data_IF_391688097808
#
_entry.id   IF_391688097808
#
_cell.length_a   1.000
_cell.length_b   1.000
_cell.length_c   1.000
_cell.angle_alpha   90.00
_cell.angle_beta   90.00
_cell.angle_gamma   90.00
#
_symmetry.space_group_name_H-M   'P 1'
#
loop_
_entity.id
_entity.type
_entity.pdbx_description
1 polymer ?
#
# COMPACT_ATOMS: atom_id res chain seq x y z
N UNK A 1 50.90 31.77 32.76
CA UNK A 1 50.29 31.05 32.31
C UNK A 1 48.74 31.89 31.57
N UNK A 2 49.00 31.90 29.99
CA UNK A 2 47.67 32.77 29.58
C UNK A 2 47.77 34.04 29.94
N UNK A 3 48.08 35.32 28.78
CA UNK A 3 47.51 35.52 27.53
C UNK A 3 46.30 35.02 27.14
N UNK A 4 44.84 35.56 26.28
CA UNK A 4 45.15 36.83 25.54
C UNK A 4 43.79 37.38 25.21
N UNK A 5 43.48 37.75 24.69
CA UNK A 5 42.50 38.65 23.81
C UNK A 5 40.96 38.51 23.90
N UNK A 6 40.95 39.79 25.06
CA UNK A 6 39.82 41.09 25.27
C UNK A 6 40.03 41.77 24.07
N UNK A 7 39.32 41.24 22.82
CA UNK A 7 38.69 42.10 21.54
C UNK A 7 39.05 41.03 20.55
N UNK A 8 37.71 40.34 20.11
CA UNK A 8 37.32 39.46 18.99
C UNK A 8 36.49 40.55 18.56
N UNK A 9 36.89 41.23 17.05
CA UNK A 9 36.28 42.35 16.54
C UNK A 9 35.17 41.95 15.68
N UNK A 10 34.52 43.00 15.53
CA UNK A 10 32.62 42.97 14.68
C UNK A 10 32.94 42.34 13.21
N UNK A 11 33.69 41.27 13.14
CA UNK A 11 33.87 40.60 11.82
C UNK A 11 33.03 39.48 11.52
N UNK A 12 32.84 38.79 12.89
CA UNK A 12 32.00 37.15 12.69
C UNK A 12 30.28 37.66 12.66
N UNK A 13 30.21 39.07 13.16
CA UNK A 13 28.66 38.86 12.94
C UNK A 13 28.44 39.48 11.15
N UNK A 14 29.38 39.65 10.58
CA UNK A 14 29.09 40.01 8.74
C UNK A 14 29.23 38.52 7.87
N UNK A 15 29.82 37.37 8.47
CA UNK A 15 29.92 36.32 7.74
C UNK A 15 28.17 35.45 8.06
N UNK A 16 27.60 36.09 8.77
CA UNK A 16 26.45 35.34 8.85
C UNK A 16 25.12 36.00 8.20
N UNK A 17 25.61 37.09 7.79
CA UNK A 17 24.43 38.11 6.39
C UNK A 17 24.46 37.65 5.16
N UNK A 18 25.63 37.10 4.30
CA UNK A 18 26.32 36.76 3.41
C UNK A 18 25.84 34.98 2.95
N UNK A 19 25.47 34.28 3.98
CA UNK A 19 24.74 33.01 3.44
C UNK A 19 23.19 33.05 3.46
N UNK A 20 22.55 34.24 3.57
CA UNK A 20 21.50 34.55 3.55
C UNK A 20 20.96 34.84 2.03
N UNK A 21 21.67 34.94 1.02
CA UNK A 21 21.80 35.80 0.13
C UNK A 21 21.96 34.90 -1.42
N UNK A 22 22.25 33.37 -1.04
CA UNK A 22 22.23 32.31 -2.29
C UNK A 22 21.17 32.37 -2.56
N UNK A 23 20.67 32.75 -3.43
CA UNK A 23 19.06 32.21 -4.28
C UNK A 23 19.14 30.84 -4.26
N UNK A 24 18.20 30.31 -3.09
CA UNK A 24 17.60 29.12 -3.19
C UNK A 24 17.62 28.84 -4.22
N UNK A 25 18.26 27.73 -5.20
CA UNK A 25 17.91 27.71 -6.30
C UNK A 25 16.60 26.81 -6.40
N UNK A 26 15.29 27.09 -7.17
CA UNK A 26 14.03 26.89 -7.21
C UNK A 26 14.41 25.49 -6.97
N UNK A 27 13.37 24.98 -6.03
CA UNK A 27 13.62 23.23 -5.94
C UNK A 27 12.75 23.38 -6.72
N UNK A 28 12.98 22.70 -8.17
CA UNK A 28 12.27 22.10 -9.26
C UNK A 28 11.37 21.07 -8.48
N UNK A 29 10.33 21.65 -8.53
CA UNK A 29 8.92 20.42 -8.14
C UNK A 29 9.11 19.74 -9.01
N UNK A 30 10.01 18.42 -8.67
CA UNK A 30 9.67 17.64 -9.11
C UNK A 30 8.27 17.54 -9.46
N UNK A 31 7.32 18.05 -10.50
CA UNK A 31 6.45 17.10 -11.38
C UNK A 31 6.37 15.69 -10.74
N UNK A 32 5.91 15.34 -9.99
CA UNK A 32 6.59 14.09 -9.48
C UNK A 32 5.95 13.40 -10.65
N UNK A 33 6.58 12.46 -11.54
CA UNK A 33 6.62 12.08 -12.82
C UNK A 33 5.37 10.95 -12.67
N UNK A 34 4.23 11.05 -13.00
CA UNK A 34 2.95 10.95 -12.62
C UNK A 34 3.00 9.19 -13.45
N UNK A 35 2.97 8.30 -12.48
CA UNK A 35 3.37 7.17 -12.74
C UNK A 35 1.84 6.92 -13.40
N UNK A 36 1.74 6.52 -15.01
CA UNK A 36 0.53 6.77 -15.81
C UNK A 36 -0.50 5.39 -15.18
N UNK A 37 0.20 3.86 -14.65
CA UNK A 37 -0.81 2.98 -13.73
C UNK A 37 -1.23 3.55 -12.63
N UNK A 38 -0.37 3.86 -11.91
CA UNK A 38 -1.24 4.66 -10.39
C UNK A 38 -2.12 5.40 -10.52
N UNK A 39 -1.85 6.40 -11.79
CA UNK A 39 -3.34 7.23 -12.41
C UNK A 39 -4.60 6.68 -12.91
N UNK A 40 -4.56 5.23 -13.72
CA UNK A 40 -4.97 3.91 -14.03
C UNK A 40 -5.89 3.56 -12.36
N UNK A 41 -5.56 3.31 -11.62
CA UNK A 41 -5.67 2.61 -10.19
C UNK A 41 -6.61 3.41 -9.67
N UNK A 42 -6.24 4.69 -9.38
CA UNK A 42 -6.82 5.56 -8.93
C UNK A 42 -8.18 6.19 -9.60
N UNK A 43 -8.23 6.21 -10.94
CA UNK A 43 -9.28 6.36 -11.74
C UNK A 43 -10.39 5.75 -11.29
N UNK A 44 -10.17 4.18 -10.82
CA UNK A 44 -10.67 3.59 -10.66
C UNK A 44 -11.43 3.40 -9.28
N UNK A 45 -10.88 4.57 -8.55
CA UNK A 45 -11.50 4.25 -7.32
C UNK A 45 -12.69 5.23 -7.06
N UNK A 46 -13.26 5.16 -5.74
CA UNK A 46 -14.61 6.16 -5.50
C UNK A 46 -13.82 7.67 -4.75
N UNK A 47 -12.64 7.64 -4.32
CA UNK A 47 -11.56 8.63 -3.78
C UNK A 47 -10.36 8.32 -4.35
N UNK A 48 -10.25 9.37 -5.78
CA UNK A 48 -9.09 9.24 -6.90
C UNK A 48 -8.13 9.92 -5.81
N UNK A 49 -8.40 11.37 -4.85
CA UNK A 49 -7.35 12.27 -4.15
C UNK A 49 -6.81 11.22 -2.69
N UNK A 50 -7.24 10.47 -2.14
CA UNK A 50 -6.78 9.56 -0.65
C UNK A 50 -6.25 8.35 -2.02
N UNK A 51 -6.52 8.23 -2.87
CA UNK A 51 -5.87 6.89 -3.81
C UNK A 51 -4.58 7.10 -3.79
N UNK A 52 -4.62 8.65 -4.27
CA UNK A 52 -3.01 9.03 -4.80
C UNK A 52 -1.98 8.97 -3.97
N UNK A 53 -2.55 10.28 -2.78
CA UNK A 53 -2.15 10.15 -2.07
C UNK A 53 -1.13 8.93 -1.08
N UNK A 54 -1.80 7.85 -1.02
CA UNK A 54 -1.85 6.42 -0.66
C UNK A 54 -0.58 6.12 -1.38
N UNK A 55 -0.94 5.93 -2.81
CA UNK A 55 0.18 5.46 -3.29
C UNK A 55 1.82 5.94 -3.48
N UNK A 56 1.72 7.75 -3.64
CA UNK A 56 2.80 8.94 -3.76
C UNK A 56 2.88 8.86 -2.39
N UNK A 57 2.63 8.15 -0.93
CA UNK A 57 3.36 8.18 0.09
C UNK A 57 4.68 7.42 -0.47
N UNK A 58 4.65 6.28 -0.59
CA UNK A 58 5.98 5.12 -1.39
C UNK A 58 6.68 6.54 -2.62
N UNK A 59 7.94 6.19 -2.16
CA UNK A 59 8.95 7.27 -2.98
C UNK A 59 9.29 6.53 -4.20
N UNK A 60 9.14 5.21 -4.11
CA UNK A 60 9.41 4.15 -5.62
C UNK A 60 7.97 4.46 -6.61
N UNK A 61 6.70 4.48 -5.88
CA UNK A 61 5.87 4.78 -7.08
C UNK A 61 5.89 5.68 -8.06
N UNK A 62 6.40 6.38 -8.43
CA UNK A 62 7.08 6.67 -9.90
C UNK A 62 7.20 5.72 -10.80
N UNK A 63 8.15 5.15 -10.48
CA UNK A 63 8.65 3.75 -11.50
C UNK A 63 7.73 2.32 -10.88
N UNK A 64 6.91 2.46 -10.17
CA UNK A 64 6.34 0.90 -9.74
C UNK A 64 5.73 0.31 -11.00
N UNK A 65 5.99 -1.23 -11.24
CA UNK A 65 5.14 -1.65 -12.21
C UNK A 65 3.59 -2.03 -11.15
N UNK A 66 2.41 -2.90 -12.19
CA UNK A 66 1.42 -2.92 -11.53
C UNK A 66 1.50 -3.75 -9.90
N UNK A 67 2.67 -5.16 -9.80
CA UNK A 67 2.25 -5.82 -8.97
C UNK A 67 3.04 -5.27 -7.74
N UNK A 68 4.42 -4.25 -7.53
CA UNK A 68 4.47 -3.48 -7.06
C UNK A 68 3.95 -2.06 -6.29
N UNK A 69 2.96 -1.70 -7.31
CA UNK A 69 1.75 -0.78 -6.82
C UNK A 69 1.22 -1.83 -5.73
N UNK A 70 0.64 -3.04 -6.16
CA UNK A 70 -0.22 -3.45 -4.82
C UNK A 70 0.49 -3.83 -3.95
N UNK A 71 1.60 -4.05 -3.76
CA UNK A 71 2.39 -4.16 -2.52
C UNK A 71 2.66 -2.88 -1.87
N UNK A 72 2.63 -1.87 -2.65
CA UNK A 72 2.16 -0.80 -1.94
C UNK A 72 0.71 -0.18 -1.12
N UNK A 73 -0.34 -0.86 -2.00
CA UNK A 73 -1.62 0.04 -1.18
C UNK A 73 -1.59 -1.20 -0.09
N UNK A 74 -1.66 -2.31 -0.18
CA UNK A 74 -1.48 -3.22 1.05
C UNK A 74 -1.12 -3.48 2.16
N UNK A 75 0.51 -3.05 1.85
CA UNK A 75 1.62 -2.32 3.35
C UNK A 75 1.00 -1.03 3.55
N UNK A 76 0.18 -0.44 2.81
CA UNK A 76 -0.39 0.74 3.82
C UNK A 76 -1.64 0.43 4.20
N UNK A 77 -2.69 0.02 4.02
CA UNK A 77 -3.39 -1.47 4.33
C UNK A 77 -3.43 -1.55 5.52
N UNK A 78 -1.97 -2.52 5.55
CA UNK A 78 -1.38 -3.61 6.88
C UNK A 78 -1.05 -2.54 7.52
N UNK A 79 -0.27 -1.63 7.37
CA UNK A 79 0.28 -0.59 8.74
C UNK A 79 -0.64 -0.11 9.27
N UNK A 80 -1.85 0.78 7.78
CA UNK A 80 -2.98 1.55 8.93
C UNK A 80 -3.74 0.80 9.88
N UNK A 81 -4.33 -0.66 9.59
CA UNK A 81 -4.97 -1.64 10.41
C UNK A 81 -3.83 -2.28 11.89
N UNK A 82 -3.23 -2.61 11.47
CA UNK A 82 -1.85 -2.96 12.82
C UNK A 82 -2.00 -2.16 13.25
N UNK A 83 -1.61 -0.22 13.42
CA UNK A 83 -1.76 0.90 14.23
C UNK A 83 -3.17 1.46 14.81
N UNK A 84 -4.31 0.72 14.19
CA UNK A 84 -5.32 0.80 14.35
C UNK A 84 -5.96 0.31 15.10
N UNK A 85 -5.49 -1.24 15.35
CA UNK A 85 -5.83 -2.24 16.09
C UNK A 85 -4.99 -1.72 17.52
N UNK A 86 -3.68 -1.57 17.50
CA UNK A 86 -2.84 -1.01 18.56
C UNK A 86 -3.39 -0.16 19.54
N UNK A 87 -4.07 1.40 18.64
CA UNK A 87 -4.88 2.22 19.23
C UNK A 87 -6.13 1.74 19.82
N UNK A 88 -6.63 1.11 19.33
CA UNK A 88 -7.98 0.12 19.89
C UNK A 88 -7.13 -1.09 21.10
N UNK A 89 -6.26 -0.96 21.49
CA UNK A 89 -5.64 -1.95 22.28
C UNK A 89 -5.43 -1.10 23.41
N UNK A 90 -4.45 -0.16 23.12
CA UNK A 90 -3.93 1.30 24.51
C UNK A 90 -5.14 1.84 24.89
N UNK A 91 -6.81 1.72 24.29
CA UNK A 91 -8.14 2.95 24.31
C UNK A 91 -8.64 1.47 25.17
N UNK A 92 -8.79 0.58 25.05
CA UNK A 92 -8.98 -0.66 26.06
C UNK A 92 -8.37 -1.06 27.21
N UNK A 93 -6.93 -0.84 27.53
CA UNK A 93 -6.47 -1.04 28.57
C UNK A 93 -6.24 0.73 28.99
N UNK A 94 -6.68 1.78 28.53
CA UNK A 94 -6.88 3.13 29.38
C UNK A 94 -8.62 3.31 30.04
N UNK A 95 -9.37 1.89 30.24
CA UNK A 95 -10.41 2.02 30.28
C UNK A 95 -11.57 2.44 29.63
N UNK A 96 -11.42 2.54 28.22
CA UNK A 96 -12.32 3.36 26.69
C UNK A 96 -13.07 4.35 27.72
N UNK A 97 -12.49 4.93 28.12
CA UNK A 97 -12.87 6.67 28.68
C UNK A 97 -12.69 7.41 27.57
N UNK A 98 -13.95 7.44 26.39
CA UNK A 98 -15.29 8.33 25.88
C UNK A 98 -15.62 8.95 27.05
N UNK A 99 -15.30 10.14 27.85
CA UNK A 99 -15.97 11.04 29.06
C UNK A 99 -17.54 10.47 29.32
N UNK A 100 -17.42 10.01 30.48
CA UNK A 100 -18.80 9.84 31.15
C UNK A 100 -18.62 8.16 32.15
N UNK A 101 -18.71 8.50 33.30
CA UNK A 101 -17.93 7.20 34.27
C UNK A 101 -19.41 6.55 34.82
N UNK A 102 -18.61 5.39 34.93
CA UNK A 102 -19.52 4.06 35.47
C UNK A 102 -19.90 3.38 34.51
N UNK A 103 -19.67 1.65 34.67
CA UNK A 103 -19.47 0.68 34.16
C UNK A 103 -19.16 0.49 32.87
N UNK A 104 -19.03 -0.90 32.12
CA UNK A 104 -18.11 -1.52 31.58
C UNK A 104 -19.13 -0.73 29.85
N UNK A 105 -18.94 0.31 29.60
CA UNK A 105 -19.76 0.96 28.72
C UNK A 105 -19.79 0.68 27.61
N UNK A 106 -20.90 1.12 26.61
CA UNK A 106 -21.17 0.36 25.43
C UNK A 106 -19.46 0.83 24.45
N UNK A 107 -18.91 1.61 24.72
CA UNK A 107 -17.68 2.10 24.01
C UNK A 107 -16.81 0.91 24.29
N UNK A 108 -16.51 0.92 25.49
CA UNK A 108 -15.28 -0.24 25.53
C UNK A 108 -15.75 -1.77 25.39
N UNK A 109 -17.09 -2.36 25.34
CA UNK A 109 -17.24 -3.30 24.77
C UNK A 109 -16.87 -3.52 23.16
N UNK A 110 -17.69 -2.55 21.98
CA UNK A 110 -17.37 -2.11 20.96
C UNK A 110 -15.76 -2.43 20.56
N UNK A 111 -14.99 -1.10 21.71
CA UNK A 111 -13.39 -1.31 21.26
C UNK A 111 -12.87 -3.25 21.22
N UNK A 112 -13.39 -3.63 22.44
CA UNK A 112 -12.58 -5.04 22.58
C UNK A 112 -13.46 -6.29 21.09
N UNK A 113 -14.67 -5.53 20.76
CA UNK A 113 -15.05 -6.26 19.63
C UNK A 113 -14.03 -5.93 17.73
N UNK A 114 -14.13 -4.85 18.02
CA UNK A 114 -13.33 -4.40 17.43
C UNK A 114 -11.78 -5.05 17.21
N UNK A 115 -10.92 -4.96 17.95
CA UNK A 115 -9.97 -6.09 18.06
C UNK A 115 -9.92 -7.28 17.31
N UNK A 116 -10.78 -8.01 17.92
CA UNK A 116 -11.18 -9.39 17.11
C UNK A 116 -11.16 -8.94 15.56
N UNK A 117 -12.13 -8.18 15.21
CA UNK A 117 -12.71 -7.82 13.38
C UNK A 117 -10.99 -7.20 13.14
N UNK A 118 -9.86 -5.85 13.45
CA UNK A 118 -8.91 -5.87 12.92
C UNK A 118 -8.10 -7.11 13.15
N UNK A 119 -8.19 -8.38 14.05
CA UNK A 119 -7.62 -9.10 14.14
C UNK A 119 -7.75 -9.84 12.91
N UNK A 120 -8.53 -10.10 12.15
CA UNK A 120 -9.25 -10.33 10.82
C UNK A 120 -9.00 -9.67 9.44
N UNK A 121 -8.89 -8.55 9.56
CA UNK A 121 -8.72 -7.69 8.78
C UNK A 121 -7.26 -7.74 8.79
N UNK A 122 -6.51 -7.78 9.41
CA UNK A 122 -5.03 -8.08 9.31
C UNK A 122 -5.01 -9.18 8.50
N UNK A 123 -5.04 -10.11 9.30
CA UNK A 123 -4.97 -11.64 8.85
C UNK A 123 -5.35 -11.75 7.04
N UNK A 124 -6.54 -11.26 6.88
CA UNK A 124 -7.02 -11.21 5.39
C UNK A 124 -5.68 -10.67 4.40
N UNK A 125 -5.28 -9.34 4.44
CA UNK A 125 -4.33 -8.50 4.06
C UNK A 125 -2.96 -8.85 4.26
N UNK A 126 -2.61 -9.70 5.10
CA UNK A 126 -1.46 -10.42 5.63
C UNK A 126 -1.47 -11.49 4.47
N UNK A 127 -2.74 -12.07 3.65
CA UNK A 127 -2.91 -13.28 3.15
C UNK A 127 -2.24 -12.73 1.95
N UNK A 128 -3.20 -11.52 1.40
CA UNK A 128 -2.59 -10.81 0.04
C UNK A 128 -1.25 -11.00 -0.09
N UNK A 129 -0.08 -10.08 0.70
CA UNK A 129 0.90 -9.45 1.15
C UNK A 129 2.09 -10.65 1.13
N UNK A 130 1.58 -11.87 1.68
CA UNK A 130 2.56 -13.65 1.36
C UNK A 130 1.80 -14.13 -0.20
N UNK A 131 1.30 -13.71 -0.97
CA UNK A 131 0.69 -14.08 -1.97
C UNK A 131 1.40 -13.23 -3.16
N UNK A 132 1.17 -11.80 -2.37
CA UNK A 132 2.32 -11.24 -3.50
C UNK A 132 3.84 -11.55 -3.58
N UNK A 133 4.33 -11.98 -2.51
CA UNK A 133 5.77 -12.14 -2.04
C UNK A 133 5.88 -13.51 -3.07
N UNK A 134 5.12 -14.67 -3.25
CA UNK A 134 4.92 -15.88 -3.39
C UNK A 134 4.51 -15.81 -4.84
N UNK A 135 4.51 -14.27 -5.48
CA UNK A 135 3.97 -14.37 -6.80
C UNK A 135 2.88 -15.17 -7.26
N UNK A 136 1.78 -15.51 -6.08
CA UNK A 136 0.22 -16.33 -6.11
C UNK A 136 -0.75 -14.97 -6.16
N UNK A 137 -1.97 -14.98 -6.87
CA UNK A 137 -2.24 -13.63 -7.19
C UNK A 137 -3.54 -13.85 -7.26
N UNK A 138 -4.24 -15.33 -5.61
CA UNK A 138 -5.24 -15.67 -5.64
C UNK A 138 -6.00 -15.24 -4.83
N UNK A 139 -7.67 -15.10 -4.92
CA UNK A 139 -8.82 -14.34 -4.01
C UNK A 139 -8.33 -12.58 -3.49
N UNK A 140 -7.84 -12.03 -4.32
CA UNK A 140 -7.41 -10.68 -3.70
C UNK A 140 -8.65 -9.60 -3.23
N UNK A 141 -9.35 -10.03 -4.33
CA UNK A 141 -10.55 -9.23 -4.40
C UNK A 141 -11.78 -9.96 -3.04
N UNK A 142 -11.78 -10.97 -2.87
CA UNK A 142 -12.31 -11.28 -1.84
C UNK A 142 -11.95 -11.26 -0.45
N UNK A 143 -10.05 -11.85 -0.03
CA UNK A 143 -9.75 -10.72 0.91
C UNK A 143 -10.21 -9.34 1.32
N UNK A 144 -9.59 -8.75 0.15
CA UNK A 144 -9.58 -6.88 0.15
C UNK A 144 -11.31 -6.70 0.63
N UNK A 145 -12.06 -7.53 0.33
CA UNK A 145 -13.81 -7.46 0.77
C UNK A 145 -13.59 -7.89 2.01
N UNK A 146 -13.24 -8.94 2.52
CA UNK A 146 -13.28 -8.98 4.04
C UNK A 146 -12.23 -8.53 4.92
N UNK A 147 -11.16 -7.61 4.34
CA UNK A 147 -10.66 -6.63 5.10
C UNK A 147 -11.40 -5.30 5.94
N UNK A 148 -12.21 -5.11 4.63
CA UNK A 148 -12.93 -4.00 4.38
C UNK A 148 -14.26 -3.75 4.80
N UNK A 149 -14.77 -5.65 4.85
CA UNK A 149 -16.03 -5.69 6.11
C UNK A 149 -15.70 -5.87 7.41
N UNK A 150 -14.85 -6.27 7.74
CA UNK A 150 -14.52 -6.60 9.23
C UNK A 150 -14.32 -5.11 9.84
N UNK A 151 -13.43 -4.08 8.97
CA UNK A 151 -13.83 -2.53 9.74
C UNK A 151 -15.07 -2.18 9.68
N UNK A 152 -16.13 -2.40 8.74
CA UNK A 152 -17.45 -1.90 9.06
C UNK A 152 -18.19 -2.26 9.91
N UNK A 153 -17.95 -4.10 10.22
CA UNK A 153 -18.16 -4.81 10.86
C UNK A 153 -17.82 -4.28 12.80
N UNK A 154 -16.75 -3.61 12.74
CA UNK A 154 -15.84 -2.96 13.97
C UNK A 154 -17.23 -1.65 14.26
N UNK A 155 -17.27 -0.95 13.30
CA UNK A 155 -17.62 0.74 13.09
C UNK A 155 -19.05 0.16 13.67
N UNK A 156 -19.82 -0.39 12.76
CA UNK A 156 -21.48 -0.94 13.13
C UNK A 156 -21.83 -1.81 14.35
N UNK A 157 -20.62 -2.22 15.43
CA UNK A 157 -20.61 -2.60 16.48
C UNK A 157 -20.46 -1.38 17.94
N UNK A 158 -21.04 -0.30 17.48
CA UNK A 158 -20.80 1.11 18.16
C UNK A 158 -22.57 1.28 18.40
N UNK A 159 -23.37 0.90 19.21
CA UNK A 159 -24.60 1.76 19.52
C UNK A 159 -24.33 3.01 19.92
N UNK A 160 -24.19 4.33 19.03
CA UNK A 160 -23.77 5.80 19.08
C UNK A 160 -22.84 6.03 18.30
N UNK A 161 -21.89 7.31 18.21
CA UNK A 161 -20.61 7.69 17.85
C UNK A 161 -19.44 6.86 18.38
N UNK A 162 -19.00 6.31 17.25
CA UNK A 162 -17.36 5.12 17.72
C UNK A 162 -16.21 6.25 17.81
N UNK A 163 -15.25 5.95 19.17
CA UNK A 163 -14.23 6.56 19.05
C UNK A 163 -13.18 6.45 17.89
N UNK A 164 -13.40 5.57 17.16
CA UNK A 164 -12.59 5.59 16.11
C UNK A 164 -13.30 5.17 14.54
N UNK A 165 -14.27 5.82 14.25
CA UNK A 165 -14.46 6.26 13.06
C UNK A 165 -13.88 6.68 11.78
N UNK A 166 -12.77 7.89 12.61
CA UNK A 166 -11.85 7.78 11.33
C UNK A 166 -10.85 7.35 11.11
N UNK A 167 -10.00 6.29 11.86
CA UNK A 167 -9.74 5.12 11.43
C UNK A 167 -10.36 4.25 11.11
N UNK A 168 -11.09 3.90 11.45
CA UNK A 168 -12.20 2.85 10.41
C UNK A 168 -12.17 3.51 9.20
N UNK A 169 -12.79 4.71 8.56
CA UNK A 169 -12.88 5.19 7.51
C UNK A 169 -11.67 5.32 6.77
N UNK A 170 -10.15 5.58 6.80
CA UNK A 170 -8.68 5.20 6.64
C UNK A 170 -8.81 3.74 6.25
N UNK A 171 -9.12 3.13 6.88
CA UNK A 171 -8.76 1.78 6.33
C UNK A 171 -9.70 0.96 5.48
N UNK A 172 -11.11 1.45 5.31
CA UNK A 172 -11.74 1.30 4.47
C UNK A 172 -11.29 1.69 3.03
N UNK A 173 -11.36 3.03 3.02
CA UNK A 173 -10.85 3.67 2.13
C UNK A 173 -9.40 2.78 1.49
N UNK A 174 -8.65 2.56 2.24
CA UNK A 174 -7.44 1.48 1.82
C UNK A 174 -7.62 0.49 1.31
N UNK A 175 -8.57 -0.49 1.82
CA UNK A 175 -9.20 -1.45 1.66
C UNK A 175 -10.18 -1.47 -0.10
N UNK A 176 -10.95 -0.45 -0.03
CA UNK A 176 -11.60 0.03 -1.07
C UNK A 176 -10.51 0.14 -2.10
N UNK A 177 -9.54 0.87 -2.67
CA UNK A 177 -8.41 0.42 -3.07
C UNK A 177 -7.92 -0.47 -3.49
N UNK A 178 -8.07 -2.02 -2.50
CA UNK A 178 -7.87 -2.59 -2.71
C UNK A 178 -8.40 -3.96 -3.60
N UNK A 179 -9.74 -3.58 -3.36
CA UNK A 179 -10.74 -4.36 -3.66
C UNK A 179 -11.98 -4.14 -4.94
N UNK A 180 -11.64 -2.77 -4.88
CA UNK A 180 -13.12 -2.53 -5.95
C UNK A 180 -12.48 -2.95 -7.45
N UNK A 181 -13.85 -3.66 -8.13
CA UNK A 181 -13.67 -4.74 -9.17
C UNK A 181 -13.47 -4.43 -10.15
N UNK A 182 -13.30 -3.03 -10.61
CA UNK A 182 -12.20 -2.80 -11.35
C UNK A 182 -10.64 -2.57 -11.96
N UNK A 183 -10.48 -2.15 -10.21
CA UNK A 183 -8.90 -2.37 -9.60
C UNK A 183 -8.18 -3.84 -10.05
N UNK A 184 -9.19 -4.86 -9.59
CA UNK A 184 -9.44 -6.10 -9.36
C UNK A 184 -9.49 -6.31 -10.77
N UNK A 185 -9.87 -6.28 -11.72
CA UNK A 185 -10.05 -6.32 -13.27
C UNK A 185 -8.48 -6.40 -13.92
N UNK A 186 -7.68 -5.03 -13.66
CA UNK A 186 -6.96 -5.13 -14.00
C UNK A 186 -5.24 -5.93 -13.17
N UNK A 187 -5.58 -5.92 -11.93
CA UNK A 187 -5.08 -7.56 -11.10
C UNK A 187 -5.54 -8.85 -11.41
N UNK A 188 -6.76 -9.10 -11.76
CA UNK A 188 -7.09 -10.02 -12.79
C UNK A 188 -6.50 -10.44 -13.91
N UNK A 189 -6.16 -9.13 -14.97
CA UNK A 189 -5.74 -9.33 -16.20
C UNK A 189 -3.99 -9.42 -15.77
N UNK A 190 -3.30 -9.29 -14.56
CA UNK A 190 -2.69 -9.84 -14.48
C UNK A 190 -2.47 -11.46 -13.88
N UNK A 191 -3.78 -11.73 -13.47
CA UNK A 191 -3.73 -13.15 -12.88
C UNK A 191 -4.15 -13.80 -14.04
N UNK A 192 -4.24 -13.07 -15.73
CA UNK A 192 -4.40 -13.63 -16.85
C UNK A 192 -2.80 -13.98 -17.61
N UNK A 193 -2.40 -13.02 -17.21
CA UNK A 193 -0.73 -12.57 -17.73
C UNK A 193 -0.35 -13.48 -17.27
N UNK A 194 -0.14 -14.04 -15.48
CA UNK A 194 0.88 -14.55 -15.19
C UNK A 194 0.63 -16.21 -15.49
N UNK A 195 -0.62 -16.44 -15.61
CA UNK A 195 -1.45 -17.91 -15.53
C UNK A 195 -0.46 -17.98 -17.21
N UNK A 196 -0.55 -17.31 -17.86
CA UNK A 196 -0.05 -17.45 -19.58
C UNK A 196 1.62 -17.05 -19.27
N UNK A 197 1.90 -16.34 -18.54
CA UNK A 197 3.56 -15.87 -18.49
C UNK A 197 4.27 -17.66 -17.89
N UNK A 198 3.44 -18.22 -16.67
CA UNK A 198 3.38 -19.30 -15.58
C UNK A 198 3.68 -20.50 -16.80
N UNK A 199 2.56 -20.55 -17.64
CA UNK A 199 2.15 -21.41 -18.52
C UNK A 199 3.98 -21.74 -19.90
N UNK A 200 3.83 -20.42 -20.21
CA UNK A 200 4.75 -19.92 -20.89
C UNK A 200 5.95 -20.41 -20.95
N UNK A 201 6.47 -20.06 -19.42
CA UNK A 201 7.62 -20.42 -18.46
C UNK A 201 7.60 -22.06 -18.83
N UNK A 202 7.25 -22.40 -18.47
CA UNK A 202 6.46 -24.35 -17.68
C UNK A 202 6.79 -24.67 -19.59
N UNK A 203 6.15 -24.37 -20.22
CA UNK A 203 6.21 -24.77 -22.03
C UNK A 203 7.61 -24.44 -22.38
N UNK A 204 8.53 -23.65 -22.15
CA UNK A 204 10.00 -23.17 -22.58
C UNK A 204 10.77 -24.46 -21.34
N UNK A 205 10.39 -24.82 -20.31
CA UNK A 205 11.24 -25.58 -19.71
C UNK A 205 11.09 -27.08 -20.07
N UNK A 206 9.14 -27.14 -20.42
CA UNK A 206 9.57 -28.79 -21.13
C UNK A 206 10.37 -28.83 -22.53
N UNK A 207 9.88 -27.95 -23.43
CA UNK A 207 11.10 -27.33 -24.70
C UNK A 207 12.58 -27.70 -24.68
N UNK A 208 12.87 -27.10 -23.50
CA UNK A 208 14.31 -26.82 -23.52
C UNK A 208 14.60 -28.38 -22.47
N UNK A 209 13.68 -28.64 -21.87
CA UNK A 209 14.58 -30.54 -21.60
C UNK A 209 14.19 -31.32 -22.84
N UNK A 210 13.74 -31.17 -24.27
CA UNK A 210 13.71 -32.35 -24.89
C UNK A 210 14.71 -31.60 -26.43
N UNK A 211 15.68 -30.40 -25.76
CA UNK A 211 16.30 -30.44 -27.30
C UNK A 211 17.27 -31.27 -27.77
N UNK A 212 16.57 -32.05 -28.84
CA UNK A 212 18.08 -32.51 -29.34
C UNK A 212 17.94 -31.77 -31.01
N UNK A 213 18.82 -31.48 -31.68
CA UNK A 213 19.05 -30.62 -32.97
C UNK A 213 18.01 -30.42 -33.75
N UNK A 214 17.02 -30.80 -33.80
CA UNK A 214 15.69 -30.73 -34.37
C UNK A 214 14.28 -30.39 -34.30
N UNK A 215 14.60 -29.55 -32.59
CA UNK A 215 13.45 -28.34 -32.03
C UNK A 215 13.29 -26.83 -32.57
N UNK A 216 14.88 -26.36 -33.01
CA UNK A 216 15.17 -25.08 -33.39
C UNK A 216 13.88 -24.37 -33.98
N UNK A 217 12.71 -24.94 -34.96
CA UNK A 217 12.07 -24.09 -35.72
C UNK A 217 10.89 -24.17 -34.84
N UNK A 218 10.21 -24.79 -34.06
CA UNK A 218 9.46 -24.96 -32.58
C UNK A 218 9.43 -24.04 -31.62
N UNK A 219 10.69 -23.84 -31.35
CA UNK A 219 11.24 -22.96 -30.87
C UNK A 219 11.17 -21.37 -30.37
N UNK A 220 11.18 -21.45 -32.03
CA UNK A 220 10.72 -19.67 -32.73
C UNK A 220 8.71 -19.30 -32.57
N UNK A 221 8.26 -20.28 -33.15
CA UNK A 221 6.77 -20.24 -32.97
C UNK A 221 6.58 -20.48 -31.42
N UNK A 222 6.61 -20.53 -30.72
CA UNK A 222 6.44 -20.85 -29.32
C UNK A 222 6.61 -19.28 -28.80
N UNK A 223 8.16 -18.97 -28.56
CA UNK A 223 9.03 -17.53 -28.55
C UNK A 223 7.81 -16.30 -28.76
N UNK A 224 7.83 -16.54 -30.29
CA UNK A 224 6.71 -15.47 -30.82
C UNK A 224 5.11 -15.75 -30.36
N UNK A 225 4.62 -16.58 -30.05
CA UNK A 225 3.45 -17.07 -29.15
C UNK A 225 3.46 -16.01 -27.58
N UNK A 226 4.41 -16.85 -27.15
CA UNK A 226 4.82 -16.28 -25.45
C UNK A 226 5.48 -14.42 -25.87
N UNK A 227 5.99 -13.85 -26.65
CA UNK A 227 5.99 -12.68 -26.64
C UNK A 227 4.74 -11.85 -27.52
N UNK A 228 4.08 -12.59 -28.00
CA UNK A 228 2.32 -11.90 -28.78
C UNK A 228 1.17 -11.77 -27.26
N UNK A 229 1.60 -12.97 -26.69
CA UNK A 229 0.58 -12.78 -25.06
C UNK A 229 1.34 -12.03 -24.35
N UNK A 230 2.34 -11.87 -23.95
CA UNK A 230 3.26 -10.93 -22.96
C UNK A 230 3.03 -9.07 -23.35
N UNK A 231 3.20 -9.26 -24.86
CA UNK A 231 2.99 -7.71 -25.55
C UNK A 231 1.43 -7.56 -25.73
N UNK A 232 0.41 -8.22 -25.31
CA UNK A 232 -1.35 -7.98 -25.35
C UNK A 232 -0.90 -7.44 -23.49
N UNK A 233 -0.31 -7.61 -22.53
CA UNK A 233 -0.04 -7.34 -21.04
C UNK A 233 0.83 -6.24 -21.40
#
# INVERSE_FOLDING_TARGET
MADAFRKFPLAIALTFLLQFSLPFPPIASAAAHENPLATQVCRNTTDFDFCRRSIYSDPHAPTADRAFLAVIIFTNAFLNATDTRDHIAARVKSGGRGGGGGGDSGVARGLRSCLRHYDEAIRAVSEVLGDLNDDTFYDFDKLSLEAESNARACESGFHGRSPITPRNEIFIKLAEICGDGRGSAELSGLKGCLADYTLAVQTLKEVLGDLDSETYYEFDVLSNKSRNNVATC
#
